data_IF_001510413087
#
_entry.id   IF_001510413087
#
_cell.length_a   1.000
_cell.length_b   1.000
_cell.length_c   1.000
_cell.angle_alpha   90.00
_cell.angle_beta   90.00
_cell.angle_gamma   90.00
#
_symmetry.space_group_name_H-M   'P 1'
#
loop_
_entity.id
_entity.type
_entity.pdbx_description
1 polymer ?
#
# COMPACT_ATOMS: atom_id res chain seq x y z
N UNK A 1 14.06 1.29 -2.86
CA UNK A 1 13.79 0.96 -3.94
C UNK A 1 13.26 2.08 -4.87
N UNK A 2 13.38 2.27 -6.28
CA UNK A 2 12.93 2.64 -7.46
C UNK A 2 11.74 1.78 -8.06
N UNK A 3 10.74 1.97 -8.34
CA UNK A 3 9.54 1.86 -9.13
C UNK A 3 9.02 2.36 -10.28
N UNK A 4 9.03 2.01 -11.43
CA UNK A 4 8.21 2.99 -12.27
C UNK A 4 6.76 2.26 -12.36
N UNK A 5 5.80 3.50 -12.04
CA UNK A 5 4.04 3.15 -12.01
C UNK A 5 3.59 3.75 -13.78
N UNK A 6 3.05 2.91 -13.97
CA UNK A 6 2.44 3.06 -15.36
C UNK A 6 0.78 3.44 -15.30
N UNK A 7 0.97 5.14 -15.44
CA UNK A 7 -0.86 5.05 -15.10
C UNK A 7 -1.38 5.07 -17.02
N UNK A 8 -2.60 3.85 -16.13
CA UNK A 8 -3.27 4.05 -17.94
C UNK A 8 -4.93 4.86 -17.83
N UNK A 9 -4.94 5.41 -18.84
CA UNK A 9 -6.52 5.98 -18.63
C UNK A 9 -7.34 5.22 -18.49
N UNK A 10 -8.26 6.03 -17.16
CA UNK A 10 -9.37 5.29 -16.92
C UNK A 10 -9.28 4.27 -15.55
N UNK A 11 -7.47 4.32 -15.55
CA UNK A 11 -7.38 3.02 -14.44
C UNK A 11 -6.51 3.54 -13.35
N UNK A 12 -6.66 2.81 -12.28
CA UNK A 12 -6.16 3.00 -10.73
C UNK A 12 -4.45 2.56 -10.93
N UNK A 13 -3.91 3.17 -10.49
CA UNK A 13 -2.40 2.57 -11.04
C UNK A 13 -1.98 2.69 -9.19
N UNK A 14 -1.11 2.00 -8.65
CA UNK A 14 -0.95 1.19 -6.96
C UNK A 14 0.63 1.39 -7.23
N UNK A 15 1.18 1.82 -6.52
CA UNK A 15 2.70 1.26 -5.26
C UNK A 15 3.05 0.10 -4.64
N UNK A 16 3.99 -0.68 -5.41
CA UNK A 16 4.13 -1.77 -4.62
C UNK A 16 5.32 -1.62 -3.52
N UNK A 17 5.69 -0.43 -4.02
CA UNK A 17 7.36 -0.12 -2.84
C UNK A 17 6.96 0.76 -1.35
N UNK A 18 7.04 -0.35 -0.21
CA UNK A 18 7.03 0.75 1.12
C UNK A 18 7.99 1.99 1.39
N UNK A 19 6.87 2.64 1.35
CA UNK A 19 7.30 4.25 1.65
C UNK A 19 8.91 5.12 0.83
N UNK A 20 8.26 4.56 -0.35
CA UNK A 20 8.23 5.22 -1.56
C UNK A 20 7.78 6.46 -1.93
N UNK A 21 8.92 7.75 -2.18
CA UNK A 21 8.43 9.05 -2.55
C UNK A 21 7.84 8.86 -3.68
N UNK A 22 6.96 9.17 -4.36
CA UNK A 22 6.31 9.85 -5.48
C UNK A 22 7.49 11.63 -6.03
N UNK A 23 8.48 11.16 -6.68
CA UNK A 23 9.95 12.43 -7.38
C UNK A 23 8.93 12.80 -8.27
N UNK A 24 8.44 11.95 -9.34
CA UNK A 24 8.03 12.88 -10.75
C UNK A 24 6.71 12.37 -10.84
N UNK A 25 5.64 13.01 -11.49
CA UNK A 25 4.96 12.44 -12.74
C UNK A 25 4.71 13.05 -13.85
N UNK A 26 4.88 12.02 -15.06
CA UNK A 26 4.92 12.77 -16.07
C UNK A 26 3.38 12.09 -16.92
N UNK A 27 2.57 13.40 -17.37
CA UNK A 27 1.75 13.33 -17.52
C UNK A 27 1.64 13.29 -19.22
N UNK A 28 0.72 12.45 -19.53
CA UNK A 28 1.30 12.22 -21.15
C UNK A 28 0.31 13.10 -22.18
N UNK A 29 0.99 13.83 -23.02
CA UNK A 29 0.51 14.24 -24.43
C UNK A 29 -1.34 14.24 -25.16
N UNK A 30 -1.95 14.70 -24.49
CA UNK A 30 -3.49 15.09 -24.50
C UNK A 30 -4.45 15.17 -23.25
N UNK A 31 -3.99 14.42 -22.02
CA UNK A 31 -4.15 15.04 -20.71
C UNK A 31 -4.80 16.56 -20.88
N UNK A 32 -5.33 17.16 -20.43
CA UNK A 32 -5.84 18.46 -20.40
C UNK A 32 -6.23 18.97 -19.13
N UNK A 33 -6.90 20.40 -18.97
CA UNK A 33 -6.72 20.76 -17.29
C UNK A 33 -8.67 20.55 -17.02
N UNK A 34 -9.19 19.68 -17.89
CA UNK A 34 -10.76 18.83 -17.17
C UNK A 34 -10.43 17.97 -16.61
N UNK A 35 -9.37 16.98 -17.09
CA UNK A 35 -8.61 15.34 -16.25
C UNK A 35 -8.24 15.90 -15.21
N UNK A 36 -8.82 15.13 -14.28
CA UNK A 36 -8.14 15.13 -12.48
C UNK A 36 -7.40 13.67 -12.31
N UNK A 37 -6.21 14.05 -11.60
CA UNK A 37 -5.60 12.92 -10.95
C UNK A 37 -5.48 12.77 -9.77
N UNK A 38 -5.88 12.03 -9.08
CA UNK A 38 -6.35 11.62 -7.36
C UNK A 38 -5.13 11.12 -7.18
N UNK A 39 -4.52 11.94 -5.92
CA UNK A 39 -3.05 10.77 -5.17
C UNK A 39 -3.81 10.95 -4.28
N UNK A 40 -3.66 9.48 -3.77
CA UNK A 40 -4.29 9.27 -2.26
C UNK A 40 -3.23 8.38 -1.63
N UNK A 41 -3.56 7.59 -0.47
CA UNK A 41 -3.04 7.05 0.26
C UNK A 41 -3.52 5.32 -0.28
N UNK A 42 -2.05 4.64 -0.80
CA UNK A 42 -2.84 2.95 -1.21
C UNK A 42 -3.48 2.10 -0.54
N UNK A 43 -4.06 1.25 -1.08
CA UNK A 43 -4.58 -0.13 -0.22
C UNK A 43 -3.59 -0.82 0.25
N UNK A 44 -2.22 -0.63 0.51
CA UNK A 44 -1.03 -1.37 0.86
C UNK A 44 -0.34 -0.70 1.84
N UNK A 45 0.27 -0.81 2.99
CA UNK A 45 0.35 -0.46 4.14
C UNK A 45 1.80 -0.90 3.94
N UNK A 46 3.21 0.46 3.90
CA UNK A 46 4.47 -0.23 4.50
C UNK A 46 4.47 -0.66 5.71
N UNK A 47 5.05 -1.73 6.45
CA UNK A 47 5.09 -2.17 7.57
C UNK A 47 6.38 -1.68 8.43
N UNK A 48 7.15 -0.49 7.99
CA UNK A 48 8.08 0.16 8.81
C UNK A 48 9.12 -0.42 8.92
N UNK A 49 9.57 -2.09 9.02
CA UNK A 49 10.75 -2.67 9.44
C UNK A 49 11.11 -3.71 7.98
N UNK A 50 11.71 -4.33 8.02
CA UNK A 50 12.10 -5.69 6.79
C UNK A 50 11.00 -7.06 7.63
N UNK A 51 10.69 -7.70 6.88
CA UNK A 51 9.81 -8.83 6.89
C UNK A 51 10.44 -10.00 6.38
N UNK A 52 10.70 -10.93 7.22
CA UNK A 52 11.31 -12.57 6.74
C UNK A 52 10.31 -13.26 6.34
N UNK A 53 9.40 -13.30 6.88
CA UNK A 53 8.37 -14.08 6.67
C UNK A 53 6.81 -13.60 6.52
N UNK A 54 5.81 -13.79 6.09
CA UNK A 54 4.51 -13.60 6.02
C UNK A 54 3.89 -13.47 7.21
N UNK A 55 4.12 -14.57 7.78
CA UNK A 55 3.55 -15.21 9.61
C UNK A 55 4.62 -13.89 10.91
N UNK A 56 5.37 -13.22 10.12
CA UNK A 56 5.70 -12.40 11.22
C UNK A 56 4.83 -10.91 11.12
N UNK A 57 4.11 -10.90 10.43
CA UNK A 57 2.71 -10.19 10.35
C UNK A 57 1.73 -11.57 10.81
N UNK A 58 1.23 -10.90 11.88
CA UNK A 58 0.46 -11.71 12.96
C UNK A 58 -0.94 -11.30 13.56
N UNK A 59 -1.28 -9.59 12.93
CA UNK A 59 -2.54 -9.45 13.95
C UNK A 59 -2.73 -8.12 13.20
N UNK A 60 -3.80 -7.96 12.84
CA UNK A 60 -4.63 -6.92 11.87
C UNK A 60 -5.82 -6.35 12.65
N UNK A 61 -6.40 -5.32 13.31
CA UNK A 61 -7.25 -4.49 14.13
C UNK A 61 -7.34 -3.74 12.75
N UNK A 62 -9.11 -3.53 12.33
CA UNK A 62 -9.34 -2.62 11.94
C UNK A 62 -10.83 -2.03 12.54
N UNK A 63 -10.88 -0.50 13.11
CA UNK A 63 -12.08 -0.08 13.97
C UNK A 63 -11.91 -0.89 15.03
N UNK A 64 -10.93 -1.30 15.99
CA UNK A 64 -10.67 -2.14 17.26
C UNK A 64 -11.58 -3.62 16.31
N UNK A 65 -12.08 -4.12 15.62
CA UNK A 65 -12.29 -5.23 15.49
C UNK A 65 -11.28 -6.49 14.67
N UNK A 66 -11.19 -7.44 15.26
CA UNK A 66 -9.98 -8.34 14.87
C UNK A 66 -10.20 -9.07 13.07
N UNK A 67 -9.36 -8.22 12.55
CA UNK A 67 -9.32 -9.00 11.22
C UNK A 67 -8.26 -9.84 10.63
N UNK A 68 -7.55 -10.10 11.67
CA UNK A 68 -6.06 -11.37 11.35
C UNK A 68 -6.26 -11.93 10.42
N UNK A 69 -7.60 -12.92 9.91
CA UNK A 69 -7.73 -13.80 9.01
C UNK A 69 -7.65 -12.82 7.36
N UNK A 70 -7.25 -11.51 7.52
CA UNK A 70 -7.15 -10.50 5.81
C UNK A 70 -5.71 -11.11 5.72
N UNK A 71 -4.79 -11.21 6.77
CA UNK A 71 -3.22 -11.06 6.54
C UNK A 71 -2.90 -12.00 5.73
N UNK A 72 -3.37 -13.09 5.72
CA UNK A 72 -2.68 -14.71 4.72
C UNK A 72 -2.98 -14.10 3.28
N UNK A 73 -1.32 -14.50 3.04
CA UNK A 73 -1.66 -14.23 1.39
C UNK A 73 -1.51 -12.77 0.74
N UNK A 74 -1.60 -11.38 1.52
CA UNK A 74 -1.65 -10.47 1.48
C UNK A 74 0.07 -9.47 1.91
N UNK A 75 0.78 -10.24 2.28
CA UNK A 75 1.89 -9.73 3.06
C UNK A 75 3.13 -10.08 1.84
N UNK A 76 3.84 -8.66 1.34
CA UNK A 76 4.84 -8.75 0.56
C UNK A 76 6.29 -8.96 1.48
N UNK A 77 6.72 -10.14 1.35
CA UNK A 77 8.42 -9.60 2.09
C UNK A 77 9.42 -9.44 0.97
N UNK A 78 8.78 -9.21 -0.23
CA UNK A 78 9.87 -8.84 -1.12
C UNK A 78 9.68 -6.31 -0.80
N UNK A 79 8.70 -6.21 -0.24
CA UNK A 79 8.43 -5.01 -0.26
C UNK A 79 8.16 -4.37 0.96
N UNK A 80 8.00 -5.45 2.16
CA UNK A 80 7.69 -5.13 3.19
C UNK A 80 6.15 -4.50 3.23
N UNK A 81 5.41 -4.96 3.27
CA UNK A 81 4.21 -4.22 2.53
C UNK A 81 2.90 -5.47 3.04
N UNK A 82 1.91 -4.38 3.25
CA UNK A 82 1.10 -5.43 3.69
C UNK A 82 -0.33 -4.78 2.96
N UNK A 83 -1.12 -5.51 2.01
CA UNK A 83 -2.61 -5.19 1.75
C UNK A 83 -3.62 -5.37 2.06
N UNK A 84 -4.10 -4.33 2.29
CA UNK A 84 -5.03 -4.23 3.04
C UNK A 84 -6.68 -4.50 2.73
N UNK A 85 -6.44 -4.62 1.66
CA UNK A 85 -7.66 -3.88 0.64
C UNK A 85 -8.06 -2.69 0.82
N UNK A 86 -9.03 -2.29 0.05
CA UNK A 86 -9.87 -0.89 0.00
C UNK A 86 -9.84 -0.41 1.22
N UNK A 87 -9.05 0.87 1.45
CA UNK A 87 -8.80 1.19 2.94
C UNK A 87 -9.87 2.65 2.92
N UNK A 88 -10.94 2.47 3.82
CA UNK A 88 -11.93 3.34 3.72
C UNK A 88 -12.01 4.73 4.52
N UNK A 89 -12.39 5.93 4.30
CA UNK A 89 -12.26 6.82 4.93
C UNK A 89 -12.75 7.03 6.63
N UNK A 90 -11.99 7.38 7.17
CA UNK A 90 -12.06 7.23 8.85
C UNK A 90 -11.89 5.92 9.30
N UNK A 91 -11.08 4.70 8.26
CA UNK A 91 -10.63 3.69 8.71
C UNK A 91 -9.30 3.35 9.98
N UNK A 92 -9.44 3.01 11.04
CA UNK A 92 -8.20 2.90 11.94
C UNK A 92 -7.75 1.61 11.48
N UNK A 93 -6.86 1.40 10.75
CA UNK A 93 -6.04 -0.07 10.90
C UNK A 93 -4.67 0.09 12.03
N UNK A 94 -4.96 -1.07 12.95
CA UNK A 94 -3.73 -1.47 13.34
C UNK A 94 -2.63 -2.52 12.81
N UNK A 95 -1.63 -2.35 12.89
CA UNK A 95 -1.05 -3.77 12.39
C UNK A 95 -0.02 -4.62 13.42
N UNK A 96 0.15 -5.03 13.98
CA UNK A 96 1.31 -5.86 14.76
C UNK A 96 2.12 -6.87 13.40
N UNK A 97 2.95 -6.73 13.85
CA UNK A 97 4.45 -7.21 13.20
C UNK A 97 5.47 -7.62 14.43
N UNK A 98 6.64 -8.72 14.15
CA UNK A 98 7.68 -8.96 14.33
C UNK A 98 8.74 -8.38 13.62
N UNK A 99 9.51 -7.27 14.23
CA UNK A 99 10.87 -6.66 13.39
C UNK A 99 12.12 -7.79 14.04
N UNK A 100 13.24 -7.58 13.20
CA UNK A 100 14.86 -7.81 13.70
C UNK A 100 15.12 -6.67 14.36
N UNK A 101 15.50 -6.88 15.95
CA UNK A 101 16.34 -6.29 16.33
C UNK A 101 17.76 -7.03 16.16
#
# INVERSE_FOLDING_TARGET
AEENIAIIAGGTAYGNVAWSTISKITVPAGVTSDDSVTIGMSDKLGLGISIVSAGDVFKKKVNNEDKSSEISGNVDTTYDTLNCAAIVDNEETTIWFKGRV
#
